data_IF_547257025907
#
_entry.id   IF_547257025907
#
_cell.length_a   1.000
_cell.length_b   1.000
_cell.length_c   1.000
_cell.angle_alpha   90.00
_cell.angle_beta   90.00
_cell.angle_gamma   90.00
#
_symmetry.space_group_name_H-M   'P 1'
#
loop_
_entity.id
_entity.type
_entity.pdbx_description
1 polymer ?
#
# COMPACT_ATOMS: atom_id res chain seq x y z
N UNK A 1 -10.28 18.72 18.60
CA UNK A 1 -9.18 19.54 18.38
C UNK A 1 -8.71 20.52 17.60
N UNK A 2 -8.90 20.55 16.14
CA UNK A 2 -8.45 21.79 15.27
C UNK A 2 -9.02 22.78 15.61
N UNK A 3 -9.87 22.87 15.87
CA UNK A 3 -10.77 24.62 16.21
C UNK A 3 -10.81 24.90 17.27
N UNK A 4 -10.30 24.20 18.34
CA UNK A 4 -10.22 24.93 19.33
C UNK A 4 -8.34 25.31 19.46
N UNK A 5 -8.04 24.67 18.88
CA UNK A 5 -6.19 24.90 18.59
C UNK A 5 -6.22 25.92 18.05
N UNK A 6 -7.00 26.47 16.98
CA UNK A 6 -7.15 27.71 16.09
C UNK A 6 -7.66 29.08 17.02
N UNK A 7 -9.46 29.05 17.65
CA UNK A 7 -9.57 29.51 18.56
C UNK A 7 -8.77 29.59 19.79
N UNK A 8 -7.56 29.44 20.37
CA UNK A 8 -6.95 29.54 21.07
C UNK A 8 -5.59 30.41 20.58
N UNK A 9 -5.77 30.72 19.49
CA UNK A 9 -4.20 31.64 18.66
C UNK A 9 -4.98 32.72 19.25
N UNK A 10 -4.11 33.47 19.37
CA UNK A 10 -3.88 35.20 19.60
C UNK A 10 -4.86 35.87 18.02
N UNK A 11 -5.67 36.31 18.14
CA UNK A 11 -6.85 37.19 17.12
C UNK A 11 -5.74 37.72 15.91
N UNK A 12 -5.01 38.13 16.14
CA UNK A 12 -3.93 38.64 15.26
C UNK A 12 -3.14 37.62 14.48
N UNK A 13 -2.77 36.26 15.26
CA UNK A 13 -2.52 35.54 14.92
C UNK A 13 -3.41 34.11 13.82
N UNK A 14 -4.70 34.48 14.54
CA UNK A 14 -5.89 33.57 13.62
C UNK A 14 -6.00 33.35 12.15
N UNK A 15 -5.43 34.13 11.04
CA UNK A 15 -5.49 33.95 10.00
C UNK A 15 -4.53 33.21 9.74
N UNK A 16 -3.30 33.53 10.07
CA UNK A 16 -1.77 32.52 9.60
C UNK A 16 -2.14 31.27 10.04
N UNK A 17 -2.58 31.03 10.61
CA UNK A 17 -3.49 29.43 11.48
C UNK A 17 -4.06 28.95 10.56
N UNK A 18 -5.24 29.65 10.45
CA UNK A 18 -6.57 29.19 9.14
C UNK A 18 -5.77 28.77 7.57
N UNK A 19 -4.86 29.82 7.56
CA UNK A 19 -3.94 29.47 5.97
C UNK A 19 -3.01 28.21 6.21
N UNK A 20 -2.33 28.07 7.50
CA UNK A 20 -1.74 26.71 7.90
C UNK A 20 -1.86 25.54 8.18
N UNK A 21 -3.49 25.57 8.82
CA UNK A 21 -4.26 24.11 8.49
C UNK A 21 -5.08 23.91 7.04
N UNK A 22 -4.59 25.04 6.25
CA UNK A 22 -5.49 24.93 4.49
C UNK A 22 -4.50 24.41 3.82
N UNK A 23 -3.26 25.20 3.73
CA UNK A 23 -2.33 25.31 2.51
C UNK A 23 -0.84 24.49 3.30
N UNK A 24 -0.43 24.72 4.78
CA UNK A 24 0.90 24.18 5.49
C UNK A 24 1.41 25.65 5.19
N UNK A 25 3.20 25.62 5.20
CA UNK A 25 3.70 25.95 5.47
C UNK A 25 4.62 26.79 3.83
N UNK A 26 4.54 25.80 2.75
CA UNK A 26 4.87 25.98 1.67
C UNK A 26 3.68 26.86 1.21
N UNK A 27 2.48 26.25 0.95
CA UNK A 27 1.42 27.64 0.98
C UNK A 27 1.64 28.39 0.96
N UNK A 28 1.79 28.72 2.52
CA UNK A 28 1.63 30.16 2.97
C UNK A 28 3.21 31.00 2.70
N UNK A 29 4.23 30.22 1.66
CA UNK A 29 5.33 30.80 1.12
C UNK A 29 4.63 31.35 -0.05
N UNK A 30 3.68 31.02 -0.70
CA UNK A 30 3.14 31.23 -2.27
C UNK A 30 2.36 32.35 -1.81
N UNK A 31 1.51 32.29 -0.75
CA UNK A 31 0.54 32.93 -0.57
C UNK A 31 1.16 34.78 -0.19
N UNK A 32 2.16 34.77 0.60
CA UNK A 32 3.20 36.29 0.75
C UNK A 32 3.82 36.35 -0.67
N UNK A 33 4.27 35.35 -1.27
CA UNK A 33 5.21 36.03 -2.54
C UNK A 33 4.18 36.78 -3.60
N UNK A 34 3.08 35.81 -4.06
CA UNK A 34 2.01 36.23 -5.22
C UNK A 34 2.01 37.76 -4.11
N UNK A 35 1.08 37.80 -3.00
CA UNK A 35 0.56 39.51 -2.39
C UNK A 35 1.86 40.67 -2.30
N UNK A 36 3.25 40.32 -2.34
CA UNK A 36 4.42 40.82 -2.24
C UNK A 36 4.37 41.23 -4.06
N UNK A 37 4.07 40.48 -4.91
CA UNK A 37 4.30 40.62 -6.27
C UNK A 37 2.78 42.07 -6.57
N UNK A 38 2.08 41.59 -6.22
CA UNK A 38 0.86 42.69 -6.11
C UNK A 38 0.91 44.34 -5.34
N UNK A 39 1.52 44.18 -4.32
CA UNK A 39 1.86 44.90 -3.68
C UNK A 39 3.12 46.10 -4.21
N UNK A 40 3.77 45.23 -4.84
CA UNK A 40 5.62 46.00 -5.68
C UNK A 40 4.72 46.77 -6.82
N UNK A 41 3.57 45.88 -7.49
CA UNK A 41 2.73 46.31 -8.59
C UNK A 41 2.17 47.50 -8.42
N UNK A 42 1.29 47.79 -7.10
CA UNK A 42 0.97 49.10 -7.29
C UNK A 42 1.68 50.23 -6.15
N UNK A 43 3.02 50.06 -5.72
CA UNK A 43 3.53 51.01 -5.68
C UNK A 43 3.35 50.85 -3.52
N UNK A 44 2.90 49.41 -3.29
CA UNK A 44 2.67 49.64 -1.98
C UNK A 44 3.53 48.92 -1.12
N UNK A 45 4.34 48.67 0.06
CA UNK A 45 5.25 48.11 0.83
C UNK A 45 4.86 46.53 0.96
N UNK A 46 6.02 46.22 0.80
CA UNK A 46 6.11 44.44 0.51
C UNK A 46 5.78 44.08 2.14
N UNK A 47 4.69 42.83 2.55
CA UNK A 47 4.96 42.29 3.63
C UNK A 47 6.26 41.92 4.07
N UNK A 48 6.46 41.50 5.20
CA UNK A 48 7.53 40.65 5.79
C UNK A 48 7.71 39.69 6.16
N UNK A 49 7.92 38.83 4.84
CA UNK A 49 7.87 37.24 4.52
C UNK A 49 8.54 36.62 5.81
N UNK A 50 9.81 36.79 6.21
CA UNK A 50 10.68 36.05 6.95
C UNK A 50 9.87 36.26 8.50
N UNK A 51 9.38 37.59 8.70
CA UNK A 51 8.30 38.10 10.24
C UNK A 51 7.24 36.62 10.11
N UNK A 52 6.81 36.62 8.94
CA UNK A 52 5.31 35.67 9.39
C UNK A 52 5.51 34.06 9.20
N UNK A 53 6.91 33.82 8.54
CA UNK A 53 7.46 32.70 8.62
C UNK A 53 7.50 32.19 10.09
N UNK A 54 8.67 33.21 10.39
CA UNK A 54 9.14 32.71 11.45
C UNK A 54 7.94 32.79 12.98
N UNK A 55 6.64 33.66 12.48
CA UNK A 55 5.43 32.87 13.32
C UNK A 55 4.79 31.89 12.79
N UNK A 56 4.78 31.12 11.97
CA UNK A 56 4.04 30.10 11.56
C UNK A 56 5.10 29.03 11.76
N UNK A 57 6.19 28.89 11.79
CA UNK A 57 6.82 27.98 12.73
C UNK A 57 6.76 27.40 13.96
N UNK A 58 6.33 28.62 15.10
CA UNK A 58 5.90 28.18 16.03
C UNK A 58 5.00 27.76 16.43
N UNK A 59 3.32 28.05 15.43
CA UNK A 59 2.36 27.71 15.62
C UNK A 59 1.81 26.96 14.97
N UNK A 60 2.84 26.30 13.79
CA UNK A 60 2.21 25.03 13.10
C UNK A 60 2.72 23.60 13.51
N UNK A 61 3.77 23.68 14.78
CA UNK A 61 3.54 22.23 15.70
C UNK A 61 2.15 22.04 16.48
N UNK A 62 1.57 22.77 17.21
CA UNK A 62 0.33 23.04 17.51
C UNK A 62 -0.96 22.42 17.01
N UNK A 63 -0.70 23.06 15.98
CA UNK A 63 -1.82 22.98 14.90
C UNK A 63 -1.95 21.45 14.37
N UNK A 64 -0.67 21.37 13.97
CA UNK A 64 -0.25 19.62 13.33
C UNK A 64 -0.62 18.64 14.33
N UNK A 65 -0.16 19.11 15.61
CA UNK A 65 -0.79 18.23 16.77
C UNK A 65 -2.01 18.03 17.01
N UNK A 66 -2.66 19.01 17.04
CA UNK A 66 -4.19 19.20 16.85
C UNK A 66 -5.10 18.04 15.54
N UNK A 67 -4.35 18.64 14.90
CA UNK A 67 -4.94 17.83 13.44
C UNK A 67 -4.63 16.15 13.27
N UNK A 68 -3.64 16.10 14.34
CA UNK A 68 -3.54 14.49 14.01
C UNK A 68 -4.31 13.91 14.84
N UNK A 69 -4.69 14.92 16.30
CA UNK A 69 -5.31 14.36 17.55
C UNK A 69 -6.62 13.87 16.79
N UNK A 70 -7.25 14.73 15.88
CA UNK A 70 -8.85 14.59 15.65
C UNK A 70 -8.51 13.47 14.48
N UNK A 71 -7.47 13.47 13.59
CA UNK A 71 -7.28 11.91 12.81
C UNK A 71 -7.29 11.08 13.68
N UNK A 72 -6.54 11.02 14.80
CA UNK A 72 -6.13 9.68 15.69
C UNK A 72 -7.53 9.03 17.02
N UNK A 73 -8.27 9.74 16.94
CA UNK A 73 -9.16 9.80 17.46
C UNK A 73 -10.45 8.93 16.33
N UNK A 74 -10.80 9.36 15.34
CA UNK A 74 -11.44 9.13 14.21
C UNK A 74 -11.17 7.91 14.31
N UNK A 75 -9.67 7.50 13.72
CA UNK A 75 -8.95 6.52 13.67
C UNK A 75 -9.38 5.51 14.91
N UNK A 76 -9.46 5.38 16.15
CA UNK A 76 -9.73 4.77 17.02
C UNK A 76 -10.81 4.38 17.40
N UNK A 77 -11.60 5.16 16.78
CA UNK A 77 -13.24 5.08 16.84
C UNK A 77 -13.72 3.85 15.43
N UNK A 78 -13.29 4.05 14.69
CA UNK A 78 -13.61 3.15 13.68
C UNK A 78 -12.22 1.97 13.33
N UNK A 79 -11.35 2.17 14.32
CA UNK A 79 -10.45 0.95 14.52
C UNK A 79 -10.12 -0.06 13.86
N UNK A 80 -11.67 -1.30 13.56
CA UNK A 80 -12.31 -2.22 13.48
C UNK A 80 -12.43 -2.21 11.99
N UNK A 81 -12.33 -0.99 10.70
CA UNK A 81 -12.81 -1.17 9.56
C UNK A 81 -11.94 -0.24 8.80
N UNK A 82 -11.44 0.93 9.48
CA UNK A 82 -10.70 1.61 8.83
C UNK A 82 -9.29 1.02 7.94
N UNK A 83 -8.65 1.03 7.05
CA UNK A 83 -7.97 0.32 6.02
C UNK A 83 -6.64 0.40 6.70
N UNK A 84 -5.71 -0.67 6.83
CA UNK A 84 -4.59 -0.71 7.63
C UNK A 84 -3.46 -0.08 6.97
N UNK A 85 -3.26 0.83 5.80
CA UNK A 85 -2.56 1.99 5.09
C UNK A 85 -2.79 2.72 6.40
N UNK A 86 -3.78 3.39 6.26
CA UNK A 86 -4.29 4.32 6.83
C UNK A 86 -4.29 4.56 8.66
N UNK A 87 -4.54 3.39 9.16
CA UNK A 87 -4.08 3.30 10.02
C UNK A 87 -2.08 3.23 10.99
N UNK A 88 -1.86 2.50 9.51
CA UNK A 88 0.04 2.80 9.78
C UNK A 88 -0.01 3.96 9.64
N UNK A 89 -0.59 5.11 8.46
CA UNK A 89 -0.02 6.10 8.36
C UNK A 89 -0.84 7.47 9.24
N UNK A 90 -1.70 7.07 10.29
CA UNK A 90 -1.76 7.82 11.29
C UNK A 90 -0.90 7.55 12.76
N UNK A 91 -0.60 6.07 12.53
CA UNK A 91 0.67 5.82 13.89
C UNK A 91 2.22 6.17 13.28
N UNK A 92 2.53 6.50 12.09
CA UNK A 92 3.85 7.19 11.70
C UNK A 92 3.69 8.67 11.91
N UNK A 93 2.70 9.07 11.22
CA UNK A 93 2.17 10.47 12.10
C UNK A 93 2.48 11.17 13.22
N UNK A 94 2.05 10.19 14.22
CA UNK A 94 2.51 10.08 15.77
C UNK A 94 3.63 10.61 16.11
N UNK A 95 4.45 10.20 15.37
CA UNK A 95 6.25 10.72 15.26
C UNK A 95 6.59 12.14 15.93
N UNK A 96 5.87 12.49 14.97
CA UNK A 96 5.97 14.02 14.37
C UNK A 96 4.81 15.04 15.56
N UNK A 97 3.67 14.27 15.74
CA UNK A 97 2.56 15.37 15.57
C UNK A 97 2.17 14.96 17.59
N UNK A 98 2.94 13.76 17.77
CA UNK A 98 2.30 13.70 19.79
C UNK A 98 3.00 13.93 20.48
N UNK A 99 2.73 15.25 21.05
CA UNK A 99 3.74 16.40 21.66
C UNK A 99 3.39 16.00 23.40
N UNK A 100 2.05 15.96 23.85
CA UNK A 100 1.36 15.52 25.19
C UNK A 100 1.64 14.01 25.86
N UNK A 101 1.78 14.20 27.05
CA UNK A 101 1.46 12.89 27.45
C UNK A 101 -0.29 11.67 26.63
N UNK A 102 -1.14 13.00 27.19
CA UNK A 102 -2.19 12.23 26.00
C UNK A 102 -2.41 11.87 24.67
N UNK A 103 -1.27 12.63 24.07
CA UNK A 103 -1.67 12.41 22.52
C UNK A 103 -0.09 11.07 22.37
N UNK A 104 0.30 10.84 23.14
CA UNK A 104 1.07 9.73 23.28
C UNK A 104 0.32 8.24 23.96
N UNK A 105 -0.27 9.22 24.55
CA UNK A 105 -1.00 7.46 25.06
C UNK A 105 -1.93 7.33 24.28
N UNK A 106 -2.50 8.46 23.30
CA UNK A 106 -3.60 7.92 22.26
C UNK A 106 -2.78 7.15 21.01
N UNK A 107 -1.48 7.31 20.90
CA UNK A 107 -0.61 7.17 20.15
C UNK A 107 -0.29 5.39 20.17
N UNK A 108 -0.25 5.25 21.01
CA UNK A 108 0.05 3.87 21.89
C UNK A 108 -1.31 2.77 21.69
N UNK A 109 -2.75 3.32 21.65
CA UNK A 109 -3.88 2.87 21.81
C UNK A 109 -3.84 2.07 20.36
N UNK A 110 -3.67 3.34 19.47
CA UNK A 110 -3.71 2.77 17.84
C UNK A 110 -2.68 1.90 17.27
N UNK A 111 -1.31 2.20 18.15
CA UNK A 111 -0.33 0.87 17.86
C UNK A 111 -1.05 -0.54 18.12
N UNK A 112 -1.29 -0.60 19.43
CA UNK A 112 -2.41 -1.77 19.97
C UNK A 112 -2.76 -2.30 19.47
N UNK A 113 -3.73 -1.35 18.53
CA UNK A 113 -5.25 -2.08 17.73
C UNK A 113 -4.76 -2.17 16.88
N UNK A 114 -3.83 -1.36 15.91
CA UNK A 114 -3.28 -1.94 14.50
C UNK A 114 -2.42 -3.36 14.49
N UNK A 115 -1.99 -3.07 15.67
CA UNK A 115 -0.93 -5.08 15.85
C UNK A 115 -2.08 -6.12 15.68
N UNK A 116 -2.82 -5.67 16.98
CA UNK A 116 -3.99 -6.75 17.01
C UNK A 116 -4.84 -7.28 15.78
N UNK A 117 -5.34 -5.62 15.12
CA UNK A 117 -5.68 -6.38 13.42
C UNK A 117 -4.55 -6.85 12.53
N UNK A 118 -3.91 -6.63 12.58
CA UNK A 118 -2.24 -7.13 11.62
C UNK A 118 -2.61 -8.80 12.18
N UNK A 119 -2.63 -9.18 13.20
CA UNK A 119 -2.68 -10.55 13.42
C UNK A 119 -4.16 -10.98 13.40
N UNK A 120 -5.04 -10.56 13.38
CA UNK A 120 -6.21 -11.28 12.78
C UNK A 120 -6.52 -11.36 11.94
N UNK A 121 -6.58 -10.70 10.67
CA UNK A 121 -6.27 -10.19 9.56
C UNK A 121 -5.32 -11.56 8.89
N UNK A 122 -4.25 -11.79 9.04
CA UNK A 122 -3.08 -12.82 8.83
C UNK A 122 -3.54 -13.99 9.12
N UNK A 123 -3.67 -14.27 10.67
CA UNK A 123 -4.78 -15.16 11.19
C UNK A 123 -6.13 -15.89 10.05
N UNK A 124 -6.97 -14.82 9.82
CA UNK A 124 -7.78 -14.79 9.25
C UNK A 124 -7.61 -15.75 7.30
N UNK A 125 -6.96 -14.83 7.11
CA UNK A 125 -5.60 -14.73 5.63
C UNK A 125 -5.31 -16.69 5.70
N UNK A 126 -4.32 -16.91 6.76
CA UNK A 126 -3.52 -18.20 6.89
C UNK A 126 -4.91 -19.07 6.79
N UNK A 127 -5.71 -19.26 7.87
CA UNK A 127 -6.88 -19.93 7.79
C UNK A 127 -7.73 -20.23 6.33
N UNK A 128 -7.76 -19.11 5.63
CA UNK A 128 -8.44 -19.14 4.04
C UNK A 128 -7.79 -19.72 3.22
N UNK A 129 -6.62 -19.82 3.12
CA UNK A 129 -5.58 -20.07 2.21
C UNK A 129 -5.26 -22.05 3.16
N UNK A 130 -5.66 -21.98 4.11
CA UNK A 130 -4.91 -23.44 4.15
C UNK A 130 -6.50 -24.46 4.44
N UNK A 131 -7.58 -23.89 4.88
CA UNK A 131 -8.97 -24.40 4.39
C UNK A 131 -9.44 -24.51 3.21
N UNK A 132 -8.68 -23.16 2.04
CA UNK A 132 -9.14 -23.79 0.51
C UNK A 132 -8.51 -24.80 -0.04
N UNK A 133 -7.07 -25.09 0.88
CA UNK A 133 -5.76 -25.89 0.49
C UNK A 133 -6.73 -27.43 0.30
N UNK A 134 -6.95 -27.42 1.76
CA UNK A 134 -7.51 -28.82 2.30
C UNK A 134 -9.11 -29.15 1.30
N UNK A 135 -9.51 -28.11 1.08
CA UNK A 135 -11.02 -28.51 0.52
C UNK A 135 -10.51 -28.73 -1.36
N UNK A 136 -9.28 -29.39 -1.54
CA UNK A 136 -8.89 -29.18 -2.98
C UNK A 136 -8.70 -28.07 -3.98
N UNK A 137 -9.20 -27.13 -3.22
CA UNK A 137 -9.38 -25.37 -3.86
C UNK A 137 -8.53 -25.07 -4.33
N UNK A 138 -7.28 -25.88 -4.90
CA UNK A 138 -5.81 -25.80 -5.51
C UNK A 138 -5.60 -24.20 -6.50
N UNK A 139 -6.63 -23.75 -7.24
CA UNK A 139 -6.08 -22.59 -7.68
C UNK A 139 -6.66 -21.34 -7.09
N UNK A 140 -7.66 -21.54 -6.33
CA UNK A 140 -8.08 -20.67 -5.25
C UNK A 140 -7.28 -20.11 -3.92
N UNK A 141 -6.68 -21.54 -3.52
CA UNK A 141 -5.48 -21.72 -2.70
C UNK A 141 -4.37 -20.84 -2.98
N UNK A 142 -3.74 -20.57 -4.38
CA UNK A 142 -2.47 -20.10 -4.96
C UNK A 142 -2.73 -19.05 -5.66
N UNK A 143 -4.36 -18.36 -5.32
CA UNK A 143 -4.75 -17.23 -5.61
C UNK A 143 -4.85 -15.87 -4.52
N UNK A 144 -5.03 -16.80 -3.18
CA UNK A 144 -5.15 -16.35 -2.11
C UNK A 144 -3.91 -16.16 -1.38
N UNK A 145 -2.59 -17.13 -2.01
CA UNK A 145 -1.06 -17.01 -1.10
C UNK A 145 -0.51 -16.14 -1.61
N UNK A 146 -1.04 -15.10 -2.82
CA UNK A 146 -0.15 -14.47 -3.07
C UNK A 146 -0.75 -12.77 -2.54
N UNK A 147 -1.92 -12.73 -1.83
CA UNK A 147 -2.22 -11.48 -1.29
C UNK A 147 -2.32 -11.39 0.36
N UNK A 148 -1.09 -11.46 0.86
CA UNK A 148 -1.36 -11.59 2.48
C UNK A 148 -1.55 -9.59 2.64
N UNK A 149 -2.22 -9.79 3.66
CA UNK A 149 -3.08 -8.57 4.53
C UNK A 149 -1.78 -7.73 4.61
N UNK A 150 -0.80 -7.88 4.76
CA UNK A 150 0.66 -7.21 4.69
C UNK A 150 1.98 -7.59 3.85
N UNK A 151 2.09 -6.75 2.86
CA UNK A 151 3.28 -7.12 2.03
C UNK A 151 4.52 -7.74 2.23
N UNK A 152 5.00 -8.87 2.06
CA UNK A 152 6.09 -9.91 2.05
C UNK A 152 5.36 -10.61 3.75
N UNK A 153 4.34 -10.32 4.30
CA UNK A 153 4.33 -11.71 5.47
C UNK A 153 4.36 -12.90 4.68
N UNK A 154 4.84 -13.89 5.60
CA UNK A 154 5.47 -14.82 4.86
C UNK A 154 3.96 -16.11 5.40
N UNK A 155 4.26 -17.07 4.49
CA UNK A 155 3.02 -18.33 4.72
C UNK A 155 4.63 -19.00 5.56
N UNK A 156 3.76 -19.98 6.67
CA UNK A 156 4.66 -20.78 7.35
C UNK A 156 4.82 -22.18 6.24
N UNK A 157 6.63 -22.41 6.62
CA UNK A 157 6.95 -23.42 5.56
C UNK A 157 6.04 -24.72 5.70
N UNK A 158 5.34 -25.25 6.69
CA UNK A 158 4.69 -26.64 6.08
C UNK A 158 3.73 -26.14 5.15
N UNK A 159 2.92 -25.05 4.84
CA UNK A 159 1.87 -24.74 4.56
C UNK A 159 2.27 -24.39 2.57
N UNK A 160 3.60 -23.86 3.32
CA UNK A 160 4.00 -23.53 1.46
C UNK A 160 4.82 -25.06 0.49
N UNK A 161 4.90 -25.55 1.72
CA UNK A 161 5.85 -27.54 1.14
C UNK A 161 4.03 -28.07 0.52
N UNK A 162 3.06 -27.53 1.33
CA UNK A 162 1.79 -28.39 0.95
C UNK A 162 1.17 -27.68 -0.51
N UNK A 163 1.08 -26.32 -0.57
CA UNK A 163 0.66 -25.75 -1.56
C UNK A 163 1.68 -25.92 -2.56
N UNK A 164 3.03 -26.20 -2.46
CA UNK A 164 3.76 -26.36 -3.66
C UNK A 164 3.22 -28.19 -3.99
N UNK A 165 3.51 -28.67 -3.49
CA UNK A 165 2.98 -30.27 -3.69
C UNK A 165 1.70 -30.85 -4.17
N UNK A 166 0.91 -29.59 -3.29
CA UNK A 166 -0.88 -29.88 -4.24
C UNK A 166 -0.52 -29.71 -6.12
N UNK A 167 0.12 -28.37 -5.97
CA UNK A 167 0.35 -27.46 -7.61
C UNK A 167 1.10 -28.73 -8.43
N UNK A 168 2.16 -29.16 -7.72
CA UNK A 168 2.69 -30.08 -8.36
C UNK A 168 1.72 -31.17 -9.34
N UNK A 169 1.35 -31.63 -7.96
CA UNK A 169 0.21 -32.81 -8.55
C UNK A 169 -0.78 -32.53 -8.81
N UNK A 170 -1.33 -31.40 -9.65
CA UNK A 170 -2.14 -30.82 -10.34
C UNK A 170 -2.19 -30.25 -11.71
N UNK A 171 -0.77 -30.47 -12.19
CA UNK A 171 -0.26 -30.33 -13.15
C UNK A 171 0.35 -31.41 -13.41
N UNK A 172 -0.43 -32.19 -14.31
CA UNK A 172 -0.48 -33.86 -15.21
C UNK A 172 -0.44 -33.87 -16.57
N UNK A 173 0.33 -34.74 -17.18
CA UNK A 173 -0.43 -34.85 -18.65
C UNK A 173 -1.56 -34.96 -18.98
N UNK A 174 -2.74 -35.54 -18.16
CA UNK A 174 -3.82 -36.26 -18.23
C UNK A 174 -4.82 -34.98 -18.42
N UNK A 175 -4.77 -33.93 -17.75
CA UNK A 175 -5.60 -32.61 -17.32
C UNK A 175 -5.78 -32.10 -18.63
N UNK A 176 -6.27 -31.33 -18.96
CA UNK A 176 -7.18 -30.12 -20.08
C UNK A 176 -6.07 -29.56 -19.98
N UNK A 177 -5.48 -29.13 -21.63
CA UNK A 177 -4.46 -27.62 -21.65
C UNK A 177 -4.73 -26.59 -20.60
N UNK A 178 -6.14 -25.96 -21.15
CA UNK A 178 -7.12 -24.93 -20.54
C UNK A 178 -6.77 -25.11 -18.96
N UNK A 179 -7.02 -26.18 -18.36
CA UNK A 179 -6.91 -26.10 -16.78
C UNK A 179 -5.54 -25.71 -16.66
N UNK A 180 -4.40 -26.67 -17.15
CA UNK A 180 -3.17 -26.63 -17.16
C UNK A 180 -2.85 -25.53 -17.30
N UNK A 181 -3.24 -24.44 -18.00
CA UNK A 181 -2.89 -23.20 -18.28
C UNK A 181 -3.27 -22.31 -16.89
N UNK A 182 -4.71 -22.40 -16.25
CA UNK A 182 -5.20 -21.79 -15.59
C UNK A 182 -4.57 -22.10 -14.00
N UNK A 183 -3.99 -22.88 -13.65
CA UNK A 183 -3.32 -23.28 -13.01
C UNK A 183 -1.72 -22.84 -12.92
N UNK A 184 -1.25 -23.05 -13.84
CA UNK A 184 0.64 -22.23 -14.37
C UNK A 184 -0.17 -20.30 -13.99
N UNK A 185 -0.82 -20.15 -14.50
CA UNK A 185 -1.54 -18.52 -14.39
C UNK A 185 -1.10 -18.06 -12.46
N UNK A 186 -1.96 -19.13 -11.73
CA UNK A 186 -1.96 -19.07 -10.54
C UNK A 186 -0.39 -19.30 -9.57
N UNK A 187 0.15 -20.39 -10.35
CA UNK A 187 1.73 -20.45 -9.95
C UNK A 187 2.28 -19.70 -10.04
N UNK A 188 2.16 -19.20 -10.77
CA UNK A 188 3.54 -17.68 -11.38
C UNK A 188 3.18 -16.59 -10.12
N UNK A 189 2.49 -16.20 -9.75
CA UNK A 189 1.83 -15.28 -8.81
C UNK A 189 2.13 -16.04 -7.85
N UNK A 190 2.02 -17.14 -7.41
CA UNK A 190 2.42 -17.70 -5.49
C UNK A 190 3.02 -17.41 -5.16
N UNK A 191 3.62 -17.19 -3.84
CA UNK A 191 5.39 -17.36 -3.13
C UNK A 191 5.73 -19.05 -3.51
N UNK A 192 5.00 -20.03 -3.99
CA UNK A 192 5.57 -21.02 -4.02
C UNK A 192 5.88 -21.62 -5.60
N UNK A 193 6.01 -20.29 -6.46
CA UNK A 193 6.52 -20.91 -8.37
C UNK A 193 7.63 -21.33 -8.26
N UNK A 194 8.45 -21.06 -7.54
CA UNK A 194 9.88 -21.56 -7.90
C UNK A 194 9.84 -22.70 -7.33
N UNK A 195 9.54 -23.64 -6.70
CA UNK A 195 9.12 -24.42 -5.68
C UNK A 195 8.42 -25.96 -6.72
N UNK A 196 7.31 -25.52 -7.57
CA UNK A 196 6.44 -26.20 -7.75
C UNK A 196 7.37 -27.03 -8.97
N UNK A 197 7.07 -28.42 -9.33
CA UNK A 197 7.27 -28.98 -10.37
C UNK A 197 6.09 -30.23 -11.23
N UNK A 198 6.34 -29.89 -12.25
CA UNK A 198 4.62 -30.35 -13.05
C UNK A 198 5.20 -31.92 -12.40
N UNK A 199 4.68 -32.82 -12.40
CA UNK A 199 4.33 -34.46 -12.26
C UNK A 199 4.09 -34.92 -14.32
N UNK A 200 3.55 -34.15 -14.75
CA UNK A 200 3.89 -34.57 -16.12
C UNK A 200 3.11 -33.12 -17.05
N UNK A 201 4.26 -33.32 -18.12
CA UNK A 201 3.97 -32.32 -19.11
C UNK A 201 3.01 -32.83 -20.80
N UNK A 202 2.34 -32.01 -21.25
CA UNK A 202 1.10 -32.09 -22.07
C UNK A 202 1.81 -32.46 -23.73
N UNK A 203 1.61 -33.75 -23.93
CA UNK A 203 2.67 -34.32 -24.60
C UNK A 203 2.67 -33.90 -26.06
N UNK A 204 1.57 -32.81 -26.54
CA UNK A 204 1.45 -32.05 -27.78
C UNK A 204 1.25 -30.75 -27.47
N UNK A 205 1.78 -29.53 -26.90
CA UNK A 205 0.91 -28.83 -26.27
C UNK A 205 0.60 -27.46 -27.45
N UNK A 206 -0.64 -26.96 -27.41
CA UNK A 206 -1.42 -26.03 -27.92
C UNK A 206 -0.62 -24.71 -28.27
N UNK A 207 -0.62 -24.08 -29.16
CA UNK A 207 -0.62 -22.22 -29.06
C UNK A 207 -1.33 -21.40 -27.67
N UNK A 208 -1.98 -21.87 -27.28
CA UNK A 208 -3.01 -20.87 -25.79
C UNK A 208 -2.08 -21.16 -24.96
N UNK A 209 -1.93 -22.57 -24.66
CA UNK A 209 -0.65 -22.63 -23.41
C UNK A 209 0.84 -22.54 -23.48
N UNK A 210 1.47 -22.29 -24.56
CA UNK A 210 2.33 -21.71 -25.08
C UNK A 210 2.43 -20.31 -24.80
N UNK A 211 1.44 -19.61 -25.52
CA UNK A 211 1.25 -18.08 -25.06
C UNK A 211 1.31 -17.71 -23.34
N UNK A 212 0.41 -18.67 -22.41
CA UNK A 212 0.63 -18.91 -21.20
C UNK A 212 2.17 -18.80 -20.50
N UNK A 213 2.70 -19.95 -21.29
CA UNK A 213 3.98 -20.14 -20.38
C UNK A 213 4.95 -19.20 -20.76
N UNK A 214 4.92 -18.75 -21.94
CA UNK A 214 5.94 -17.48 -22.64
C UNK A 214 5.55 -16.52 -21.29
N UNK A 215 4.14 -15.59 -21.26
CA UNK A 215 3.76 -14.40 -20.81
C UNK A 215 4.55 -14.78 -19.29
N UNK A 216 3.95 -15.82 -18.82
CA UNK A 216 4.83 -16.21 -17.09
C UNK A 216 6.42 -16.85 -17.26
N UNK A 217 6.70 -17.11 -18.25
CA UNK A 217 8.19 -17.47 -17.85
C UNK A 217 9.56 -16.93 -17.47
N UNK A 218 9.56 -15.52 -17.10
CA UNK A 218 9.62 -15.11 -15.99
C UNK A 218 9.81 -15.29 -14.72
N UNK A 219 8.74 -15.71 -13.70
CA UNK A 219 8.09 -16.15 -12.67
C UNK A 219 8.30 -17.90 -12.39
N UNK A 220 8.45 -18.74 -13.77
CA UNK A 220 8.57 -19.73 -13.41
C UNK A 220 9.66 -20.52 -14.57
N UNK A 221 10.80 -20.21 -14.81
CA UNK A 221 11.49 -20.57 -15.20
C UNK A 221 11.99 -21.60 -15.70
N UNK A 222 11.88 -22.50 -14.84
CA UNK A 222 12.45 -24.00 -14.99
C UNK A 222 11.21 -24.91 -15.96
N UNK A 223 9.79 -24.24 -15.24
CA UNK A 223 8.57 -24.44 -15.95
C UNK A 223 8.77 -24.12 -17.42
N UNK A 224 8.95 -22.93 -17.91
CA UNK A 224 8.96 -22.54 -19.09
C UNK A 224 10.36 -23.27 -19.98
N UNK A 225 11.30 -23.87 -19.25
CA UNK A 225 12.10 -24.29 -19.97
C UNK A 225 12.11 -25.61 -20.54
N UNK A 226 11.42 -26.64 -19.45
CA UNK A 226 10.59 -27.65 -20.02
C UNK A 226 9.82 -27.45 -21.34
N UNK A 227 9.10 -26.55 -21.50
CA UNK A 227 8.22 -26.45 -22.79
C UNK A 227 9.23 -25.49 -23.95
N UNK A 228 10.63 -26.18 -23.42
CA UNK A 228 11.19 -25.06 -24.78
C UNK A 228 11.49 -23.64 -24.82
N UNK A 229 10.92 -22.96 -23.83
CA UNK A 229 10.29 -21.46 -23.55
C UNK A 229 11.78 -20.81 -23.08
N UNK A 230 12.55 -20.14 -23.82
CA UNK A 230 13.26 -18.96 -23.07
C UNK A 230 12.83 -17.89 -22.36
N UNK A 231 13.00 -17.95 -21.17
CA UNK A 231 12.83 -16.74 -20.12
C UNK A 231 13.11 -15.53 -20.69
N UNK A 232 12.24 -15.14 -20.88
CA UNK A 232 12.45 -13.71 -21.69
C UNK A 232 11.68 -12.36 -20.78
N UNK A 233 11.85 -11.20 -20.99
CA UNK A 233 11.26 -10.69 -20.10
C UNK A 233 9.96 -9.76 -20.75
N UNK A 234 9.26 -9.53 -20.21
CA UNK A 234 8.16 -8.94 -21.41
C UNK A 234 8.44 -7.35 -21.95
N UNK A 235 7.84 -7.79 -23.28
CA UNK A 235 8.02 -6.12 -23.92
C UNK A 235 7.25 -5.11 -23.21
N UNK A 236 8.23 -4.33 -22.64
CA UNK A 236 7.34 -3.05 -21.93
C UNK A 236 6.51 -2.29 -22.79
N UNK A 237 5.34 -2.82 -23.08
CA UNK A 237 4.43 -2.04 -23.79
C UNK A 237 4.84 -0.53 -23.78
N UNK A 238 5.34 0.33 -24.58
CA UNK A 238 5.40 1.72 -24.79
C UNK A 238 4.00 2.56 -24.39
N UNK A 239 3.88 2.90 -22.68
CA UNK A 239 2.37 3.94 -22.78
C UNK A 239 2.73 5.00 -23.78
N UNK A 240 1.57 5.56 -24.33
CA UNK A 240 1.24 6.60 -25.24
C UNK A 240 1.48 7.57 -24.48
N UNK A 241 2.74 8.41 -25.00
CA UNK A 241 2.78 9.45 -23.78
C UNK A 241 1.92 10.80 -24.10
N UNK A 242 1.24 10.84 -22.77
CA UNK A 242 0.13 11.77 -22.95
C UNK A 242 0.20 13.34 -23.70
N UNK A 243 0.17 13.99 -24.69
CA UNK A 243 0.51 15.08 -25.35
C UNK A 243 0.02 16.21 -24.21
N UNK A 244 1.27 16.57 -24.33
CA UNK A 244 1.79 18.26 -23.23
C UNK A 244 0.08 19.16 -23.95
N UNK A 245 -0.79 19.03 -23.17
CA UNK A 245 -1.62 20.39 -22.98
C UNK A 245 -0.80 21.82 -23.12
N UNK A 246 -0.95 22.34 -24.42
CA UNK A 246 -0.56 23.72 -24.53
C UNK A 246 -1.08 24.94 -24.06
#
# INVERSE_FOLDING_TARGET
HRKAALEALPEDQRLIGEHLVRSGLPGLREAIAAQNTIAAGVGEPEIPADLLLNLAERIQPRLRTAEWHDRAEAALAGIGDVDLRDLRSVVVAAETAARTDETRALAEKIREGLTTRVDREHGQWLHEVTSTLKDGRIVRALRLSSRPPKAGAPLPTPVLEQLAAAASASLTSEISQDRWATVLDAVALSPVHQRVVPEGLPTEPGDALLEVVRRVSMNVPDIAAAFGVEPKAPRRSRRPSRPASS
#
